data_IF_097334151145
#
_entry.id   IF_097334151145
#
_cell.length_a   1.000
_cell.length_b   1.000
_cell.length_c   1.000
_cell.angle_alpha   90.00
_cell.angle_beta   90.00
_cell.angle_gamma   90.00
#
_symmetry.space_group_name_H-M   'P 1'
#
loop_
_entity.id
_entity.type
_entity.pdbx_description
1 polymer ?
#
# COMPACT_ATOMS: atom_id res chain seq x y z
N UNK A 1 -12.31 8.05 -4.66
CA UNK A 1 -12.02 9.32 -4.33
C UNK A 1 -11.69 10.09 -5.58
N UNK A 2 -10.70 9.95 -6.73
CA UNK A 2 -10.45 10.40 -7.86
C UNK A 2 -11.76 10.74 -8.61
N UNK A 3 -12.54 9.93 -8.84
CA UNK A 3 -13.72 9.95 -9.98
C UNK A 3 -14.70 10.88 -9.28
N UNK A 4 -14.72 11.14 -7.95
CA UNK A 4 -15.88 12.31 -7.40
C UNK A 4 -15.36 13.38 -7.71
N UNK A 5 -14.15 13.61 -8.28
CA UNK A 5 -13.83 14.90 -8.37
C UNK A 5 -13.31 15.00 -9.92
N UNK A 6 -13.71 13.81 -10.77
CA UNK A 6 -14.21 13.98 -12.33
C UNK A 6 -12.28 13.89 -12.58
N UNK A 7 -11.72 13.64 -12.10
CA UNK A 7 -9.77 12.70 -11.98
C UNK A 7 -10.09 11.78 -12.78
N UNK A 8 -9.20 11.54 -13.46
CA UNK A 8 -9.34 10.62 -14.54
C UNK A 8 -7.53 10.22 -14.50
N UNK A 9 -7.32 9.16 -12.96
CA UNK A 9 -5.73 8.27 -13.17
C UNK A 9 -5.05 7.99 -14.51
N UNK A 10 -3.72 8.42 -14.88
CA UNK A 10 -3.28 7.17 -15.58
C UNK A 10 -1.88 6.59 -14.78
N UNK A 11 -1.90 5.55 -15.48
CA UNK A 11 -1.44 4.62 -14.98
C UNK A 11 0.24 3.77 -16.35
N UNK A 12 0.98 4.78 -15.93
CA UNK A 12 2.29 4.86 -16.68
C UNK A 12 3.00 3.51 -17.16
N UNK A 13 3.04 2.55 -16.26
CA UNK A 13 3.51 1.49 -16.09
C UNK A 13 2.78 0.43 -16.62
N UNK A 14 1.58 0.63 -16.69
CA UNK A 14 0.56 -0.39 -17.60
C UNK A 14 0.68 0.17 -18.88
N UNK A 15 1.39 0.96 -19.66
CA UNK A 15 1.25 1.11 -21.24
C UNK A 15 1.46 -0.16 -21.92
N UNK A 16 0.57 -0.91 -22.68
CA UNK A 16 1.05 -1.89 -23.12
C UNK A 16 2.37 -2.24 -23.59
N UNK A 17 2.74 -1.40 -24.36
CA UNK A 17 4.41 -0.97 -25.34
C UNK A 17 5.28 -0.97 -24.37
N UNK A 18 5.37 -0.41 -23.12
CA UNK A 18 5.68 -0.34 -22.17
C UNK A 18 6.01 -1.92 -21.63
N UNK A 19 4.80 -2.50 -21.12
CA UNK A 19 4.86 -4.10 -20.38
C UNK A 19 5.67 -5.23 -21.28
N UNK A 20 5.06 -4.71 -22.78
CA UNK A 20 5.82 -6.03 -23.28
C UNK A 20 7.16 -6.02 -23.54
N UNK A 21 7.81 -4.56 -23.69
CA UNK A 21 8.98 -4.47 -23.93
C UNK A 21 9.73 -5.05 -22.51
N UNK A 22 8.70 -4.32 -21.80
CA UNK A 22 9.86 -5.11 -20.30
C UNK A 22 10.05 -6.40 -19.78
N UNK A 23 8.53 -7.40 -20.19
CA UNK A 23 8.37 -8.81 -20.00
C UNK A 23 8.97 -9.41 -21.25
N UNK A 24 9.58 -8.47 -22.21
CA UNK A 24 10.61 -9.39 -23.40
C UNK A 24 12.11 -9.21 -22.64
N UNK A 25 12.54 -8.48 -21.90
CA UNK A 25 13.44 -8.85 -21.14
C UNK A 25 13.91 -10.17 -20.76
N UNK A 26 14.99 -10.75 -20.62
CA UNK A 26 15.22 -11.60 -19.80
C UNK A 26 15.10 -11.65 -17.97
N UNK A 27 14.81 -13.08 -17.91
CA UNK A 27 14.38 -13.12 -16.36
C UNK A 27 15.36 -12.52 -15.39
N UNK A 28 16.48 -12.69 -15.44
CA UNK A 28 17.62 -12.63 -14.74
C UNK A 28 17.74 -11.40 -14.37
N UNK A 29 17.67 -10.16 -15.60
CA UNK A 29 18.02 -8.94 -15.31
C UNK A 29 16.93 -7.62 -14.74
N UNK A 30 15.65 -8.39 -14.46
CA UNK A 30 14.01 -8.47 -13.94
C UNK A 30 14.16 -8.64 -12.48
N UNK A 31 15.13 -9.77 -12.47
CA UNK A 31 14.89 -10.26 -10.91
C UNK A 31 15.92 -9.61 -10.02
N UNK A 32 15.90 -8.60 -9.28
CA UNK A 32 17.00 -8.21 -8.30
C UNK A 32 17.40 -9.07 -7.47
N UNK A 33 17.13 -10.36 -6.92
CA UNK A 33 17.84 -11.34 -6.58
C UNK A 33 18.95 -12.12 -7.24
N UNK A 34 18.74 -12.08 -8.93
CA UNK A 34 19.76 -12.91 -9.56
C UNK A 34 20.61 -12.01 -10.23
N UNK A 35 20.24 -10.68 -10.22
CA UNK A 35 20.82 -10.12 -11.12
C UNK A 35 22.00 -9.65 -10.82
N UNK A 36 23.58 -9.46 -11.00
CA UNK A 36 24.36 -9.03 -11.04
C UNK A 36 24.81 -7.72 -10.66
N UNK A 37 23.66 -7.41 -10.93
CA UNK A 37 23.46 -5.60 -11.76
C UNK A 37 23.78 -4.39 -10.28
N UNK A 38 23.63 -5.11 -9.49
CA UNK A 38 24.25 -4.03 -7.74
C UNK A 38 24.49 -5.20 -6.90
N UNK A 39 25.16 -4.42 -5.87
CA UNK A 39 25.50 -4.89 -4.47
C UNK A 39 24.46 -4.86 -3.32
N UNK A 40 23.25 -4.37 -4.03
CA UNK A 40 22.64 -3.71 -3.13
C UNK A 40 21.22 -4.58 -3.72
N UNK A 41 20.21 -5.20 -3.11
CA UNK A 41 19.02 -6.09 -3.06
C UNK A 41 17.64 -4.80 -3.47
N UNK A 42 17.29 -4.49 -4.47
CA UNK A 42 16.31 -3.39 -3.79
C UNK A 42 15.13 -3.03 -5.57
N UNK A 43 13.87 -3.11 -4.84
CA UNK A 43 13.08 -3.09 -5.81
C UNK A 43 13.49 -1.96 -6.72
N UNK A 44 12.56 -2.31 -8.29
CA UNK A 44 12.67 -1.79 -9.29
C UNK A 44 13.94 -1.26 -9.70
N UNK A 45 15.14 -1.98 -9.26
CA UNK A 45 16.56 -1.74 -9.52
C UNK A 45 16.87 -1.78 -11.40
N UNK A 46 16.41 -2.26 -11.82
CA UNK A 46 16.77 -2.69 -13.16
C UNK A 46 16.22 -0.95 -13.93
N UNK A 47 14.74 -0.43 -13.04
CA UNK A 47 14.35 0.86 -13.64
C UNK A 47 15.21 1.96 -12.87
N UNK A 48 15.63 2.02 -11.68
CA UNK A 48 15.95 2.75 -11.22
C UNK A 48 17.28 2.90 -11.62
N UNK A 49 18.21 2.10 -11.62
CA UNK A 49 19.78 1.70 -12.61
C UNK A 49 19.82 2.70 -14.05
N UNK A 50 18.88 2.08 -14.94
CA UNK A 50 18.18 2.76 -16.35
C UNK A 50 18.37 4.12 -16.43
N UNK A 51 17.42 4.99 -14.91
CA UNK A 51 17.61 6.40 -14.94
C UNK A 51 18.87 7.00 -14.36
N UNK A 52 19.46 6.02 -13.24
CA UNK A 52 21.06 6.57 -13.08
C UNK A 52 21.75 6.96 -14.26
N UNK A 53 22.02 5.77 -15.09
CA UNK A 53 22.60 5.83 -16.32
C UNK A 53 22.29 6.83 -16.84
N UNK A 54 20.79 6.93 -17.49
CA UNK A 54 20.80 7.60 -18.93
C UNK A 54 20.62 9.23 -18.43
N UNK A 55 19.87 9.57 -17.48
CA UNK A 55 19.40 10.48 -16.73
C UNK A 55 20.00 11.28 -14.93
N UNK A 56 21.46 10.65 -15.04
CA UNK A 56 21.86 11.20 -13.57
C UNK A 56 21.99 12.20 -12.26
N UNK A 57 21.26 13.34 -12.95
CA UNK A 57 21.19 14.75 -12.57
C UNK A 57 19.36 14.31 -12.17
N UNK A 58 18.67 13.70 -12.71
CA UNK A 58 17.11 13.91 -12.54
C UNK A 58 16.37 13.63 -11.16
N UNK A 59 16.95 12.49 -10.48
CA UNK A 59 16.71 12.56 -9.33
C UNK A 59 17.74 12.65 -8.16
N UNK A 60 17.78 12.86 -7.07
CA UNK A 60 18.73 12.95 -5.82
C UNK A 60 18.75 11.33 -5.14
N UNK A 61 20.45 10.92 -5.10
CA UNK A 61 20.42 9.66 -4.30
C UNK A 61 19.39 8.80 -3.88
N UNK A 62 19.08 9.64 -2.70
CA UNK A 62 18.20 9.38 -1.39
C UNK A 62 17.07 9.06 -1.91
N UNK A 63 16.22 9.73 -2.77
CA UNK A 63 15.22 9.62 -3.92
C UNK A 63 15.57 8.40 -4.80
N UNK A 64 15.82 8.54 -5.66
CA UNK A 64 16.43 7.25 -6.16
C UNK A 64 16.79 5.83 -5.96
N UNK A 65 17.21 5.53 -4.97
CA UNK A 65 17.49 4.76 -3.83
C UNK A 65 16.96 4.31 -3.07
N UNK A 66 15.72 5.09 -2.40
CA UNK A 66 14.69 5.11 -1.59
C UNK A 66 14.18 3.74 -1.17
N UNK A 67 13.99 2.68 -0.17
CA UNK A 67 13.26 1.92 0.14
C UNK A 67 11.68 1.44 -0.16
N UNK A 68 11.29 0.95 -0.84
CA UNK A 68 9.68 0.58 -1.04
C UNK A 68 8.90 0.85 0.75
N UNK A 69 8.49 1.91 0.36
CA UNK A 69 7.31 1.80 1.93
C UNK A 69 5.62 1.36 1.06
N UNK A 70 4.95 0.89 1.98
CA UNK A 70 3.64 1.37 2.24
C UNK A 70 3.34 2.81 1.88
N UNK A 71 1.97 3.42 0.95
CA UNK A 71 1.68 4.59 0.73
C UNK A 71 1.29 5.27 2.35
N UNK A 72 0.63 4.13 2.80
CA UNK A 72 0.24 4.74 4.66
C UNK A 72 1.83 5.13 5.64
N UNK A 73 2.58 4.45 5.02
CA UNK A 73 4.19 4.66 5.78
C UNK A 73 4.71 5.93 5.30
N UNK A 74 4.76 5.89 3.83
CA UNK A 74 5.76 6.66 3.39
C UNK A 74 5.07 8.29 3.60
N UNK A 75 3.64 8.32 3.84
CA UNK A 75 3.82 9.39 4.26
C UNK A 75 3.59 10.04 5.74
N UNK A 76 3.85 9.05 6.69
CA UNK A 76 3.96 9.28 7.67
C UNK A 76 5.25 10.36 8.04
N UNK A 77 5.10 11.19 9.50
CA UNK A 77 6.19 11.59 9.81
C UNK A 77 6.89 10.45 10.73
N UNK A 78 8.05 10.99 11.11
CA UNK A 78 8.98 10.36 12.13
C UNK A 78 8.00 10.34 13.75
N UNK A 79 7.86 9.36 13.68
CA UNK A 79 6.98 9.05 15.21
C UNK A 79 5.78 8.78 15.07
N UNK A 80 4.61 8.70 14.35
CA UNK A 80 3.47 8.30 14.30
C UNK A 80 2.90 8.06 13.00
N UNK A 81 2.58 6.64 12.63
CA UNK A 81 2.30 6.14 11.53
C UNK A 81 0.77 6.52 11.54
N UNK A 82 0.29 6.75 10.04
CA UNK A 82 -1.21 7.29 9.73
C UNK A 82 -2.05 6.07 10.05
N UNK A 83 -2.03 4.72 10.27
CA UNK A 83 -2.67 4.00 11.11
C UNK A 83 -3.06 4.40 12.55
N UNK A 84 -1.65 4.60 12.82
CA UNK A 84 -1.49 4.74 14.64
C UNK A 84 -2.33 5.87 14.65
N UNK A 85 -2.67 7.27 14.16
CA UNK A 85 -3.34 8.62 14.19
C UNK A 85 -5.24 7.91 13.98
N UNK A 86 -5.40 6.79 13.12
CA UNK A 86 -6.65 6.60 12.86
C UNK A 86 -7.00 5.79 14.12
N UNK A 87 -6.42 4.72 14.90
CA UNK A 87 -6.31 3.75 15.89
C UNK A 87 -6.79 4.65 17.07
N UNK A 88 -5.86 5.86 17.33
CA UNK A 88 -6.32 6.65 18.44
C UNK A 88 -7.29 7.48 18.14
N UNK A 89 -7.72 7.96 17.14
CA UNK A 89 -9.18 8.81 16.85
C UNK A 89 -10.25 7.78 16.74
N UNK A 90 -10.40 6.67 16.66
CA UNK A 90 -11.46 5.85 16.30
C UNK A 90 -11.94 5.30 17.72
N UNK A 91 -10.62 5.28 18.52
CA UNK A 91 -10.80 4.70 20.20
C UNK A 91 -11.37 5.91 20.96
N UNK A 92 -10.99 7.36 20.49
CA UNK A 92 -11.92 8.71 20.93
C UNK A 92 -13.08 8.18 20.99
N UNK A 93 -13.47 7.90 19.67
CA UNK A 93 -15.03 7.81 19.46
C UNK A 93 -16.16 6.56 20.10
N UNK A 94 -15.24 5.53 20.70
CA UNK A 94 -16.17 5.32 21.91
C UNK A 94 -17.20 4.40 21.06
N UNK A 95 -16.68 3.70 19.68
CA UNK A 95 -18.37 3.30 18.90
C UNK A 95 -18.28 1.80 19.19
N UNK A 96 -19.28 1.29 19.01
CA UNK A 96 -19.62 -0.18 19.48
C UNK A 96 -20.57 -0.41 18.27
N UNK A 97 -20.22 -1.81 18.33
CA UNK A 97 -20.86 -2.86 17.33
C UNK A 97 -22.49 -2.75 17.42
N UNK A 98 -23.20 -2.21 16.19
CA UNK A 98 -24.80 -1.99 15.86
C UNK A 98 -25.59 -3.34 16.26
N UNK A 99 -26.28 -4.02 16.91
CA UNK A 99 -26.72 -5.10 16.97
C UNK A 99 -27.38 -5.66 16.20
N UNK A 100 -27.79 -4.71 15.62
CA UNK A 100 -29.26 -5.05 14.11
C UNK A 100 -28.20 -5.57 13.11
N UNK A 101 -26.55 -5.33 13.17
CA UNK A 101 -26.22 -5.58 12.14
C UNK A 101 -25.77 -6.96 11.62
N UNK A 102 -25.93 -7.47 10.67
CA UNK A 102 -26.11 -9.09 10.49
C UNK A 102 -25.41 -9.40 9.17
N UNK A 103 -24.70 -8.64 8.87
CA UNK A 103 -24.02 -8.58 7.40
C UNK A 103 -22.77 -8.09 7.48
N UNK A 104 -21.57 -9.05 7.58
CA UNK A 104 -20.30 -8.57 7.38
C UNK A 104 -20.02 -7.87 9.07
N UNK A 105 -19.90 -8.37 10.12
CA UNK A 105 -19.69 -7.96 11.05
C UNK A 105 -18.98 -6.90 11.42
N UNK A 106 -17.94 -6.06 11.77
CA UNK A 106 -17.23 -5.52 12.15
C UNK A 106 -16.64 -6.05 13.22
N UNK A 107 -15.10 -6.58 12.99
CA UNK A 107 -14.41 -7.36 14.25
C UNK A 107 -13.35 -6.20 14.95
N UNK A 108 -13.21 -4.48 14.31
CA UNK A 108 -12.24 -3.59 14.64
C UNK A 108 -12.70 -2.22 14.98
N UNK A 109 -12.08 -1.67 15.72
CA UNK A 109 -12.74 -0.59 15.83
C UNK A 109 -12.95 0.30 14.61
N UNK A 110 -11.94 0.31 14.05
CA UNK A 110 -11.71 0.90 12.44
C UNK A 110 -12.41 0.29 11.81
N UNK A 111 -13.42 -0.94 11.54
CA UNK A 111 -14.01 -1.75 10.55
C UNK A 111 -15.17 -0.62 11.65
N UNK A 112 -15.55 -1.12 12.82
CA UNK A 112 -16.94 -0.32 13.37
C UNK A 112 -17.49 1.09 12.59
N UNK A 113 -15.78 2.21 12.75
CA UNK A 113 -16.23 3.84 12.28
C UNK A 113 -16.84 3.21 10.84
N UNK A 114 -16.11 2.99 10.06
CA UNK A 114 -16.11 3.02 8.63
C UNK A 114 -17.37 2.59 8.08
N UNK A 115 -17.93 1.05 8.71
CA UNK A 115 -19.08 0.99 8.86
C UNK A 115 -20.38 1.29 9.30
N UNK A 116 -19.95 2.23 10.36
CA UNK A 116 -21.47 3.24 10.91
C UNK A 116 -21.27 4.20 9.65
N UNK A 117 -20.36 4.69 9.23
CA UNK A 117 -20.29 6.35 8.05
C UNK A 117 -20.99 5.66 7.35
N UNK A 118 -20.63 4.10 6.58
CA UNK A 118 -21.13 3.71 5.63
C UNK A 118 -22.91 3.76 5.72
N UNK A 119 -23.44 3.42 6.73
CA UNK A 119 -24.82 3.06 7.15
C UNK A 119 -25.55 4.65 7.00
N UNK A 120 -24.52 5.66 7.58
CA UNK A 120 -25.46 6.89 7.78
C UNK A 120 -25.48 7.00 6.08
N UNK A 121 -24.36 7.03 5.66
CA UNK A 121 -24.28 7.59 4.22
C UNK A 121 -25.47 6.70 3.38
N UNK A 122 -25.32 5.30 3.25
CA UNK A 122 -26.02 4.50 2.57
C UNK A 122 -26.84 3.04 3.21
N UNK A 123 -28.09 3.96 3.89
CA UNK A 123 -28.75 2.97 4.60
C UNK A 123 -29.41 2.05 4.00
N UNK A 124 -29.61 0.70 3.89
CA UNK A 124 -29.86 -1.04 3.89
C UNK A 124 -29.30 -0.57 2.72
N UNK A 125 -27.99 -1.20 2.20
CA UNK A 125 -27.43 -1.11 1.46
C UNK A 125 -25.52 -2.16 1.88
N UNK A 126 -25.92 -2.41 3.17
CA UNK A 126 -24.95 -3.53 3.67
C UNK A 126 -24.09 -4.53 2.71
N UNK A 127 -25.19 -5.24 2.19
CA UNK A 127 -24.69 -6.16 0.93
C UNK A 127 -24.08 -5.90 0.40
N UNK A 128 -23.84 -4.73 0.04
CA UNK A 128 -22.84 -3.88 -0.99
C UNK A 128 -21.32 -4.19 -0.75
N UNK A 129 -21.33 -4.30 1.20
CA UNK A 129 -19.95 -4.89 1.45
C UNK A 129 -19.69 -6.18 1.39
N UNK A 130 -18.41 -6.23 0.66
CA UNK A 130 -18.26 -7.69 0.16
C UNK A 130 -17.38 -8.26 1.54
N UNK A 131 -16.69 -7.70 2.04
CA UNK A 131 -15.81 -8.14 2.93
C UNK A 131 -15.19 -6.51 3.73
N UNK A 132 -14.27 -7.20 5.05
CA UNK A 132 -13.58 -6.00 5.43
C UNK A 132 -12.24 -6.48 5.29
N UNK A 133 -11.19 -5.81 4.58
CA UNK A 133 -9.67 -6.62 4.18
C UNK A 133 -9.01 -6.59 5.29
N UNK A 134 -8.42 -7.48 5.42
CA UNK A 134 -7.47 -7.57 6.52
C UNK A 134 -5.99 -8.10 5.73
N UNK A 135 -4.78 -8.23 6.21
CA UNK A 135 -3.39 -8.77 5.97
C UNK A 135 -3.68 -10.16 6.22
N UNK A 136 -3.50 -11.25 4.98
CA UNK A 136 -3.70 -12.46 5.12
C UNK A 136 -2.39 -13.64 5.37
N UNK A 137 -2.47 -14.54 6.23
CA UNK A 137 -1.51 -15.39 6.59
C UNK A 137 -0.53 -14.91 7.29
N UNK A 138 -0.76 -13.66 8.41
CA UNK A 138 0.03 -12.93 9.64
C UNK A 138 -1.14 -12.94 10.64
N UNK A 139 -1.32 -13.11 11.93
CA UNK A 139 -1.64 -12.29 13.16
C UNK A 139 -1.62 -10.82 12.83
N UNK A 140 -2.58 -10.29 12.53
CA UNK A 140 -3.12 -8.45 12.45
C UNK A 140 -4.15 -8.32 12.66
N UNK A 141 -3.69 -7.34 14.08
CA UNK A 141 -5.29 -6.59 14.53
C UNK A 141 -5.42 -5.06 13.78
N UNK A 142 -5.25 -4.80 12.76
CA UNK A 142 -5.09 -3.41 11.84
C UNK A 142 -5.09 -4.53 10.39
N UNK A 143 -5.79 -3.40 9.55
CA UNK A 143 -5.68 -3.53 8.08
C UNK A 143 -4.14 -2.98 7.22
N UNK A 144 -3.58 -2.61 8.15
CA UNK A 144 -2.32 -2.02 7.35
C UNK A 144 -0.97 -3.23 6.81
N UNK A 145 -0.93 -2.55 5.65
CA UNK A 145 0.52 -4.00 4.93
C UNK A 145 1.13 -3.87 5.31
N UNK A 146 1.94 -3.03 6.53
CA UNK A 146 3.19 -3.23 6.98
C UNK A 146 3.42 -4.54 7.70
N UNK A 147 2.58 -5.29 8.10
CA UNK A 147 2.72 -6.47 8.57
C UNK A 147 2.75 -8.11 7.76
N UNK A 148 2.85 -7.13 6.77
CA UNK A 148 3.53 -8.20 5.27
C UNK A 148 5.13 -8.60 5.62
N UNK A 149 5.37 -9.92 5.70
CA UNK A 149 7.02 -10.54 5.48
C UNK A 149 7.20 -9.51 4.63
N UNK A 150 7.10 -9.23 3.53
CA UNK A 150 7.85 -8.35 1.95
C UNK A 150 8.31 -7.14 2.95
N UNK A 151 7.68 -6.17 3.31
CA UNK A 151 8.23 -4.99 4.24
C UNK A 151 8.79 -4.90 5.38
N UNK A 152 9.08 -6.05 6.24
CA UNK A 152 9.61 -6.88 7.62
C UNK A 152 11.92 -7.05 6.95
N UNK A 153 11.23 -7.62 5.60
CA UNK A 153 12.68 -7.61 5.32
C UNK A 153 13.51 -6.74 4.62
N UNK A 154 13.02 -5.66 4.38
CA UNK A 154 13.41 -4.45 4.18
C UNK A 154 14.29 -3.36 5.03
N UNK A 155 14.06 -4.11 6.61
CA UNK A 155 14.98 -3.73 7.57
C UNK A 155 16.05 -4.06 7.96
N UNK A 156 16.19 -5.22 7.03
CA UNK A 156 17.31 -6.09 7.26
C UNK A 156 18.62 -5.60 6.72
N UNK A 157 18.71 -4.75 5.52
CA UNK A 157 19.28 -4.77 4.89
C UNK A 157 19.98 -3.38 5.06
N UNK A 158 19.66 -2.42 5.76
CA UNK A 158 19.86 -1.15 5.58
C UNK A 158 21.32 -0.78 7.00
#
# INVERSE_FOLDING_TARGET
CRSRHGLEPRTPFLDRTFVNYYLSLPINLRNPITSDICDTICEKQLLRKAIAEVYPSLLPNDILWRTKEAFSDGVSGEGSSWFEIIKEKVAEMKLEVDPTWSHNIPTTKEQICYRTIYEEKYPHTEKCIPYFWMPKYVEADDCSARTLDIYKRAIVYS
#
